data_IF_645806682587
#
_entry.id   IF_645806682587
#
_cell.length_a   1.000
_cell.length_b   1.000
_cell.length_c   1.000
_cell.angle_alpha   90.00
_cell.angle_beta   90.00
_cell.angle_gamma   90.00
#
_symmetry.space_group_name_H-M   'P 1'
#
loop_
_entity.id
_entity.type
_entity.pdbx_description
1 polymer ?
#
# COMPACT_ATOMS: atom_id res chain seq x y z
N UNK A 1 10.67 -27.32 38.27
CA UNK A 1 10.45 -26.12 37.06
C UNK A 1 8.97 -26.06 36.76
N UNK A 2 9.00 -24.84 36.54
CA UNK A 2 7.58 -24.16 36.67
C UNK A 2 7.11 -24.21 35.30
N UNK A 3 6.53 -25.30 34.11
CA UNK A 3 6.17 -25.29 33.07
C UNK A 3 4.98 -23.86 32.67
N UNK A 4 5.83 -22.67 32.13
CA UNK A 4 4.95 -21.98 32.31
C UNK A 4 4.44 -22.27 30.83
N UNK A 5 3.08 -22.41 30.89
CA UNK A 5 2.27 -22.48 29.20
C UNK A 5 2.97 -21.70 28.34
N UNK A 6 3.51 -22.43 27.08
CA UNK A 6 3.86 -21.36 26.71
C UNK A 6 2.81 -20.85 25.26
N UNK A 7 3.24 -19.73 25.32
CA UNK A 7 1.91 -18.73 24.25
C UNK A 7 1.51 -19.41 23.10
N UNK A 8 0.03 -19.74 22.62
CA UNK A 8 -0.70 -20.35 21.55
C UNK A 8 -0.15 -19.76 20.67
N UNK A 9 0.50 -20.40 19.63
CA UNK A 9 1.08 -20.05 18.17
C UNK A 9 0.42 -19.25 17.72
N UNK A 10 0.34 -18.37 16.96
CA UNK A 10 -0.66 -17.93 15.52
C UNK A 10 -0.25 -17.98 14.26
N UNK A 11 -0.78 -18.72 13.27
CA UNK A 11 -0.73 -19.06 12.08
C UNK A 11 -1.20 -17.74 11.24
N UNK A 12 -0.30 -17.03 10.28
CA UNK A 12 -0.82 -16.42 9.59
C UNK A 12 -0.82 -16.47 7.88
N UNK A 13 -2.33 -16.03 7.22
CA UNK A 13 -1.94 -16.33 5.61
C UNK A 13 -2.19 -14.67 5.51
N UNK A 14 -1.55 -14.38 4.61
CA UNK A 14 -1.24 -13.11 3.67
C UNK A 14 -1.73 -12.88 2.25
N UNK A 15 -2.35 -12.29 2.14
CA UNK A 15 -2.42 -12.43 0.64
C UNK A 15 -2.75 -10.91 0.00
N UNK A 16 -1.94 -9.78 -0.90
CA UNK A 16 -2.18 -8.51 -1.00
C UNK A 16 -3.07 -8.98 -2.85
N UNK A 17 -4.11 -7.90 -2.65
CA UNK A 17 -5.46 -7.52 -3.40
C UNK A 17 -5.48 -6.15 -4.08
N UNK A 18 -6.29 -6.06 -5.22
CA UNK A 18 -6.90 -5.17 -5.63
C UNK A 18 -7.60 -4.46 -4.99
N UNK A 19 -8.77 -5.56 -4.90
CA UNK A 19 -10.09 -5.06 -4.14
C UNK A 19 -10.43 -6.46 -3.28
N UNK A 20 -11.07 -5.71 -2.41
CA UNK A 20 -11.99 -6.92 -1.19
C UNK A 20 -13.31 -6.92 -1.25
N UNK A 21 -13.54 -8.13 -1.82
CA UNK A 21 -15.57 -7.98 -1.70
C UNK A 21 -15.97 -8.47 -0.85
N UNK A 22 -16.89 -7.81 0.07
CA UNK A 22 -17.87 -7.99 1.15
C UNK A 22 -19.22 -8.50 0.78
N UNK A 23 -19.25 -9.39 1.47
CA UNK A 23 -20.91 -8.97 1.78
C UNK A 23 -21.92 -7.88 2.22
N UNK A 24 -23.06 -7.56 1.56
CA UNK A 24 -23.32 -5.91 1.80
C UNK A 24 -23.84 -6.40 3.79
N UNK A 25 -25.16 -7.10 3.47
CA UNK A 25 -25.53 -7.28 4.82
C UNK A 25 -25.07 -7.70 6.00
N UNK A 26 -23.83 -8.52 5.95
CA UNK A 26 -22.91 -9.23 6.98
C UNK A 26 -21.56 -8.75 7.38
N UNK A 27 -21.45 -8.02 6.28
CA UNK A 27 -19.58 -7.32 5.94
C UNK A 27 -18.67 -8.35 5.93
N UNK A 28 -19.24 -9.57 5.61
CA UNK A 28 -18.48 -10.78 5.77
C UNK A 28 -17.74 -10.96 3.92
N UNK A 29 -16.25 -11.63 4.27
CA UNK A 29 -15.47 -11.08 3.59
C UNK A 29 -15.77 -12.37 2.67
N UNK A 30 -16.59 -11.79 1.63
CA UNK A 30 -16.63 -13.11 0.01
C UNK A 30 -15.58 -13.06 -1.11
N UNK A 31 -15.25 -12.52 -1.40
CA UNK A 31 -13.92 -12.51 -2.24
C UNK A 31 -12.58 -11.57 -2.14
N UNK A 32 -12.01 -11.91 -2.79
CA UNK A 32 -11.09 -11.06 -3.31
C UNK A 32 -10.13 -11.24 -4.64
N UNK A 33 -9.83 -9.77 -5.13
CA UNK A 33 -9.22 -9.69 -6.12
C UNK A 33 -7.38 -10.35 -6.55
N UNK A 34 -6.66 -11.38 -6.19
CA UNK A 34 -5.31 -11.50 -6.20
C UNK A 34 -4.69 -10.71 -6.94
N UNK A 35 -3.33 -10.03 -6.82
CA UNK A 35 -2.83 -9.86 -7.47
C UNK A 35 -1.10 -9.69 -7.31
N UNK A 36 -0.32 -10.01 -8.42
CA UNK A 36 0.85 -10.48 -7.67
C UNK A 36 1.73 -9.35 -8.28
N UNK A 37 1.14 -8.51 -8.70
CA UNK A 37 2.46 -7.00 -9.90
C UNK A 37 1.28 -5.84 -9.79
N UNK A 38 2.17 -5.13 -10.66
CA UNK A 38 1.43 -3.94 -10.93
C UNK A 38 2.43 -3.27 -11.69
N UNK A 39 1.72 -2.64 -13.10
CA UNK A 39 2.35 -1.70 -14.01
C UNK A 39 2.33 -0.41 -13.49
N UNK A 40 3.29 0.44 -13.58
CA UNK A 40 3.26 1.94 -13.19
C UNK A 40 3.61 2.45 -14.30
N UNK A 41 2.43 3.53 -15.23
CA UNK A 41 2.84 4.08 -15.62
C UNK A 41 3.27 5.60 -15.41
N UNK A 42 4.45 6.43 -15.56
CA UNK A 42 5.35 7.12 -14.73
C UNK A 42 4.38 8.67 -15.69
N UNK A 43 4.29 9.57 -14.77
CA UNK A 43 4.05 10.72 -16.03
C UNK A 43 5.53 11.41 -15.90
N UNK A 44 5.11 12.23 -16.92
CA UNK A 44 6.14 13.13 -17.45
C UNK A 44 6.07 14.46 -17.47
N UNK A 45 6.27 15.13 -16.48
CA UNK A 45 6.10 16.62 -16.26
C UNK A 45 7.71 17.56 -16.98
N UNK A 46 7.45 18.37 -17.59
CA UNK A 46 8.39 19.17 -18.12
C UNK A 46 9.10 20.58 -17.70
N UNK A 47 10.22 20.39 -16.43
CA UNK A 47 10.29 21.73 -15.75
C UNK A 47 10.38 22.71 -16.90
N UNK A 48 10.04 23.43 -15.54
CA UNK A 48 9.95 25.19 -15.83
C UNK A 48 11.98 25.83 -16.37
N UNK A 49 11.91 26.26 -17.38
CA UNK A 49 12.92 26.60 -17.30
C UNK A 49 13.23 28.12 -16.87
N UNK A 50 14.35 29.31 -16.71
CA UNK A 50 14.75 30.27 -15.56
C UNK A 50 13.68 31.20 -16.81
N UNK A 51 14.08 31.34 -18.17
CA UNK A 51 13.33 32.02 -18.95
C UNK A 51 11.45 32.11 -19.40
N UNK A 52 11.12 30.84 -18.46
CA UNK A 52 9.44 30.70 -18.42
C UNK A 52 9.05 29.29 -19.04
N UNK A 53 10.29 29.24 -20.10
CA UNK A 53 9.74 28.07 -20.95
C UNK A 53 9.53 26.82 -20.33
N UNK A 54 9.05 25.29 -21.29
CA UNK A 54 9.17 24.12 -20.98
C UNK A 54 9.86 23.45 -21.22
N UNK A 55 10.77 22.84 -21.12
CA UNK A 55 11.76 21.62 -21.19
C UNK A 55 11.52 20.31 -20.95
N UNK A 56 11.16 20.49 -22.52
CA UNK A 56 9.89 19.22 -23.04
C UNK A 56 11.09 17.63 -23.15
N UNK A 57 12.07 17.94 -23.33
CA UNK A 57 13.42 17.36 -24.21
C UNK A 57 13.85 16.38 -22.30
N UNK A 58 14.05 17.29 -21.21
CA UNK A 58 14.17 16.39 -20.19
C UNK A 58 13.08 16.61 -18.84
N UNK A 59 12.57 15.41 -19.52
CA UNK A 59 11.09 15.53 -17.95
C UNK A 59 11.42 15.12 -16.96
N UNK A 60 10.69 15.45 -15.91
CA UNK A 60 10.82 15.02 -14.86
C UNK A 60 9.99 13.50 -14.56
N UNK A 61 10.19 12.41 -14.35
CA UNK A 61 9.19 11.30 -14.34
C UNK A 61 9.09 11.69 -13.03
N UNK A 62 7.86 11.40 -12.73
CA UNK A 62 6.69 10.99 -11.72
C UNK A 62 6.08 9.77 -11.09
N UNK A 63 6.36 9.22 -10.57
CA UNK A 63 5.71 8.01 -10.11
C UNK A 63 4.86 7.88 -8.86
N UNK A 64 3.47 7.77 -9.43
CA UNK A 64 2.33 8.03 -8.12
C UNK A 64 2.65 6.84 -7.51
N UNK A 65 2.11 6.88 -5.60
CA UNK A 65 2.22 6.34 -5.22
C UNK A 65 1.09 5.17 -5.43
N UNK A 66 1.24 3.89 -5.52
CA UNK A 66 0.49 2.74 -5.17
C UNK A 66 -0.76 1.82 -4.07
N UNK A 67 -1.54 2.27 -3.71
CA UNK A 67 -2.66 1.69 -2.83
C UNK A 67 -2.62 0.44 -3.09
N UNK A 68 -2.22 -0.14 -1.82
CA UNK A 68 -2.76 -1.71 -1.68
C UNK A 68 -3.16 -2.11 -0.77
N UNK A 69 -4.44 -3.28 -0.94
CA UNK A 69 -5.30 -3.85 0.03
C UNK A 69 -4.24 -5.41 0.30
N UNK A 70 -4.37 -5.36 1.53
CA UNK A 70 -4.04 -6.95 2.23
C UNK A 70 -5.13 -7.64 2.91
N UNK A 71 -5.32 -8.84 2.65
CA UNK A 71 -5.94 -9.78 3.87
C UNK A 71 -5.00 -10.54 4.51
N UNK A 72 -5.71 -10.75 6.07
CA UNK A 72 -5.09 -11.33 6.84
C UNK A 72 -5.63 -12.28 7.44
N UNK A 73 -5.76 -13.37 7.79
CA UNK A 73 -6.36 -14.63 8.00
C UNK A 73 -5.20 -15.10 9.18
N UNK A 74 -5.96 -14.84 10.42
CA UNK A 74 -5.08 -15.42 11.84
C UNK A 74 -5.65 -16.84 12.26
N UNK A 75 -5.41 -17.74 12.54
CA UNK A 75 -5.38 -19.30 12.95
C UNK A 75 -4.82 -19.23 13.93
N UNK A 76 -5.19 -19.42 15.67
CA UNK A 76 -4.82 -19.79 16.77
C UNK A 76 -5.99 -20.72 17.10
N UNK A 77 -5.46 -21.88 18.47
CA UNK A 77 -6.04 -23.21 18.75
C UNK A 77 -6.18 -22.55 19.83
N UNK A 78 -5.88 -21.72 20.66
CA UNK A 78 -6.55 -20.92 21.94
C UNK A 78 -6.94 -19.59 21.62
N UNK A 79 -7.50 -18.96 22.60
CA UNK A 79 -7.74 -17.09 22.43
C UNK A 79 -5.94 -16.69 22.77
N UNK A 80 -5.88 -15.63 22.33
CA UNK A 80 -4.29 -15.37 22.47
C UNK A 80 -4.34 -13.76 21.76
N UNK A 81 -3.10 -13.02 22.48
CA UNK A 81 -2.96 -11.81 22.49
C UNK A 81 -1.73 -11.73 21.50
N UNK A 82 -1.17 -10.81 20.47
CA UNK A 82 -0.49 -11.06 19.65
C UNK A 82 0.39 -9.27 19.37
N UNK A 83 1.26 -9.19 18.67
CA UNK A 83 1.76 -7.97 18.25
C UNK A 83 1.95 -8.16 17.15
N UNK A 84 1.36 -7.73 15.74
CA UNK A 84 1.69 -7.69 14.57
C UNK A 84 2.33 -6.40 13.63
N UNK A 85 3.42 -6.68 13.05
CA UNK A 85 3.87 -5.79 12.11
C UNK A 85 4.13 -6.32 11.16
N UNK A 86 4.22 -4.84 9.51
CA UNK A 86 4.46 -5.18 8.52
C UNK A 86 5.77 -4.57 8.11
N UNK A 87 6.57 -5.11 7.42
CA UNK A 87 7.81 -4.32 6.83
C UNK A 87 8.03 -4.52 5.76
N UNK A 88 8.30 -3.65 4.97
CA UNK A 88 8.49 -3.44 3.55
C UNK A 88 9.80 -3.14 3.12
N UNK A 89 10.35 -4.04 2.33
CA UNK A 89 11.82 -3.80 1.45
C UNK A 89 11.35 -3.50 0.58
N UNK A 90 12.11 -1.96 -0.47
CA UNK A 90 12.16 -2.10 -1.70
C UNK A 90 13.06 -2.93 -2.60
N UNK A 91 13.10 -2.59 -4.08
CA UNK A 91 14.10 -3.75 -4.97
C UNK A 91 15.61 -3.41 -4.45
N UNK A 92 15.61 -1.95 -4.19
CA UNK A 92 17.28 -1.64 -3.64
C UNK A 92 17.33 -2.03 -2.25
N UNK A 93 16.87 -2.90 -1.49
CA UNK A 93 17.08 -3.35 -0.32
C UNK A 93 16.83 -2.68 0.96
N UNK A 94 16.50 -0.72 0.26
CA UNK A 94 16.09 -0.12 1.20
C UNK A 94 14.81 -0.35 2.11
N UNK A 95 14.57 0.26 3.66
CA UNK A 95 13.19 -0.40 3.97
C UNK A 95 12.28 0.94 3.55
N UNK A 96 10.76 0.46 3.48
CA UNK A 96 9.76 1.07 2.87
C UNK A 96 9.36 1.98 3.90
N UNK A 97 9.40 3.46 3.60
CA UNK A 97 9.15 4.64 4.42
C UNK A 97 7.52 4.36 4.54
N UNK A 98 6.93 3.90 4.47
CA UNK A 98 5.31 3.67 4.90
C UNK A 98 5.03 2.72 5.61
N UNK A 99 5.41 1.27 5.70
CA UNK A 99 5.51 0.52 6.38
C UNK A 99 5.21 0.60 8.10
N UNK A 100 4.11 0.34 8.72
CA UNK A 100 3.45 0.53 10.18
C UNK A 100 4.74 -0.17 11.00
N UNK A 101 5.52 0.73 11.31
CA UNK A 101 6.84 0.46 11.99
C UNK A 101 6.30 0.27 14.25
N UNK A 102 5.22 0.70 14.05
CA UNK A 102 4.94 0.31 15.13
C UNK A 102 3.79 -0.83 15.41
N UNK A 103 4.18 -1.75 16.30
CA UNK A 103 3.33 -3.11 16.58
C UNK A 103 1.93 -2.83 16.78
N UNK A 104 0.98 -3.66 16.27
CA UNK A 104 -0.74 -3.05 16.75
C UNK A 104 -0.68 -4.57 17.58
N UNK A 105 -1.25 -4.28 18.49
CA UNK A 105 -1.29 -5.19 19.35
C UNK A 105 -3.19 -5.86 18.95
N UNK A 106 -3.08 -7.49 18.80
CA UNK A 106 -4.34 -8.17 18.00
C UNK A 106 -5.02 -9.03 18.59
N UNK A 107 -6.14 -9.57 18.97
CA UNK A 107 -6.81 -10.56 19.71
C UNK A 107 -7.12 -11.47 19.15
N UNK A 108 -7.56 -12.62 19.14
CA UNK A 108 -8.11 -13.61 18.81
C UNK A 108 -9.07 -14.33 19.48
N UNK A 109 -10.13 -14.93 19.11
CA UNK A 109 -11.04 -15.55 19.57
C UNK A 109 -11.05 -17.06 19.99
N UNK A 110 -9.81 -17.90 19.33
CA UNK A 110 -9.85 -19.21 18.57
C UNK A 110 -10.93 -19.85 18.26
N UNK A 111 -10.38 -20.95 17.47
CA UNK A 111 -11.88 -22.06 17.29
C UNK A 111 -11.99 -22.15 15.51
N UNK A 112 -12.99 -22.11 15.30
CA UNK A 112 -13.13 -21.90 13.59
C UNK A 112 -13.42 -20.22 13.27
N UNK A 113 -13.63 -19.34 14.48
CA UNK A 113 -14.01 -18.07 13.94
C UNK A 113 -13.09 -17.65 12.80
N UNK A 114 -13.25 -16.89 12.18
CA UNK A 114 -12.38 -16.07 11.34
C UNK A 114 -11.90 -15.15 11.33
N UNK A 115 -10.78 -15.28 12.05
CA UNK A 115 -10.19 -13.83 12.47
C UNK A 115 -9.21 -12.79 11.51
N UNK A 116 -10.34 -12.27 10.85
CA UNK A 116 -9.78 -11.64 9.38
C UNK A 116 -9.39 -9.61 9.49
N UNK A 117 -8.20 -9.72 9.51
CA UNK A 117 -8.02 -7.93 9.08
C UNK A 117 -7.72 -7.72 7.65
N UNK A 118 -7.92 -6.86 7.51
CA UNK A 118 -7.91 -5.86 5.98
C UNK A 118 -7.11 -4.95 6.68
N UNK A 119 -6.33 -4.53 5.76
CA UNK A 119 -5.38 -3.35 5.76
C UNK A 119 -5.02 -2.40 4.64
N UNK A 120 -5.30 -1.20 4.42
CA UNK A 120 -4.91 -0.67 3.34
C UNK A 120 -3.77 0.48 3.49
N UNK A 121 -2.41 0.36 2.93
CA UNK A 121 -1.30 1.11 2.86
C UNK A 121 -1.18 1.49 1.79
N UNK A 122 -0.34 2.79 1.36
CA UNK A 122 0.20 3.32 0.03
C UNK A 122 1.47 3.26 0.56
N UNK A 123 2.25 2.67 -0.58
CA UNK A 123 3.45 2.47 -0.95
C UNK A 123 4.09 3.54 -2.51
N UNK A 124 5.51 3.76 -2.13
CA UNK A 124 6.37 4.50 -3.45
C UNK A 124 6.39 3.26 -4.41
N UNK A 125 6.85 3.85 -5.73
CA UNK A 125 6.79 2.54 -6.56
C UNK A 125 7.69 3.82 -7.91
N UNK A 126 8.77 4.23 -7.61
CA UNK A 126 9.77 4.65 -7.43
C UNK A 126 10.99 3.91 -8.14
N UNK A 127 11.01 2.78 -7.98
CA UNK A 127 11.63 1.62 -8.07
C UNK A 127 10.91 0.30 -8.99
N UNK A 128 11.73 0.20 -10.01
CA UNK A 128 11.01 -1.41 -10.93
C UNK A 128 11.45 -2.53 -9.78
N UNK A 129 11.08 -3.53 -10.03
CA UNK A 129 11.09 -5.03 -9.59
C UNK A 129 10.53 -5.58 -7.92
N UNK A 130 11.06 -6.45 -7.61
CA UNK A 130 10.20 -6.85 -6.32
C UNK A 130 10.45 -6.11 -5.31
N UNK A 131 9.11 -5.69 -4.37
CA UNK A 131 8.47 -5.27 -3.55
C UNK A 131 8.74 -6.44 -2.22
N UNK A 132 9.30 -6.47 -1.31
CA UNK A 132 8.96 -8.07 -0.02
C UNK A 132 8.49 -6.87 0.89
N UNK A 133 7.24 -7.95 1.31
CA UNK A 133 6.80 -7.79 2.65
C UNK A 133 6.85 -8.33 3.95
N UNK A 134 7.22 -8.29 4.83
CA UNK A 134 7.34 -9.20 5.78
C UNK A 134 6.23 -8.85 6.89
N UNK A 135 5.82 -10.33 7.58
CA UNK A 135 4.74 -9.60 8.42
C UNK A 135 5.18 -10.79 9.82
N UNK A 136 5.93 -10.02 10.47
CA UNK A 136 5.84 -10.46 11.75
C UNK A 136 4.77 -10.40 13.18
N UNK A 137 5.03 -11.61 13.37
CA UNK A 137 4.46 -11.58 14.97
C UNK A 137 4.72 -12.07 16.15
N UNK A 138 4.84 -11.26 17.00
CA UNK A 138 5.70 -11.28 18.40
C UNK A 138 7.20 -11.58 17.85
N UNK A 139 7.56 -10.76 17.48
CA UNK A 139 9.03 -10.14 16.49
C UNK A 139 9.51 -11.42 15.72
N UNK A 140 8.89 -12.58 15.37
CA UNK A 140 9.22 -14.01 14.34
C UNK A 140 8.49 -12.97 13.34
N UNK A 141 9.35 -13.94 12.00
CA UNK A 141 8.73 -13.64 10.85
C UNK A 141 7.98 -14.58 10.31
N UNK A 142 6.26 -14.19 10.38
CA UNK A 142 5.62 -15.34 9.78
C UNK A 142 5.07 -15.57 8.48
N UNK A 143 5.45 -14.81 7.86
CA UNK A 143 5.21 -15.08 6.46
C UNK A 143 6.09 -14.00 5.70
N UNK A 144 6.39 -13.97 4.27
CA UNK A 144 6.98 -13.20 3.47
C UNK A 144 6.19 -13.16 2.26
N UNK A 145 5.85 -12.27 1.41
CA UNK A 145 5.28 -12.25 0.18
C UNK A 145 5.79 -10.73 -0.81
N UNK A 146 6.09 -11.30 -2.05
CA UNK A 146 6.57 -10.22 -3.25
C UNK A 146 5.37 -9.54 -3.92
N UNK A 147 5.55 -8.36 -4.31
CA UNK A 147 4.99 -7.61 -4.95
C UNK A 147 6.00 -7.46 -6.26
N UNK A 148 5.37 -7.45 -7.48
CA UNK A 148 5.90 -7.20 -8.51
C UNK A 148 5.88 -5.83 -9.48
N UNK A 149 6.71 -4.50 -9.12
CA UNK A 149 6.58 -3.42 -9.64
C UNK A 149 7.29 -3.26 -10.92
N UNK A 150 6.41 -3.08 -12.46
CA UNK A 150 6.78 -2.49 -13.69
C UNK A 150 7.05 -1.72 -13.85
N UNK A 151 7.69 -0.27 -14.54
CA UNK A 151 7.05 0.45 -15.36
C UNK A 151 7.01 0.48 -16.75
N UNK A 152 5.99 1.11 -16.89
CA UNK A 152 5.75 1.16 -18.61
C UNK A 152 5.87 2.81 -19.12
N UNK A 153 5.59 2.69 -20.31
CA UNK A 153 5.85 3.98 -20.97
C UNK A 153 4.96 5.08 -20.18
N UNK A 154 5.06 6.00 -20.17
CA UNK A 154 5.16 7.59 -19.43
C UNK A 154 3.75 8.12 -19.76
N UNK A 155 2.86 7.38 -19.32
CA UNK A 155 1.42 8.58 -19.21
C UNK A 155 1.02 9.77 -19.35
N UNK A 156 1.19 10.40 -20.72
CA UNK A 156 0.52 11.81 -20.84
C UNK A 156 1.81 12.87 -20.67
N UNK A 157 2.31 13.71 -21.34
CA UNK A 157 3.26 15.00 -21.33
C UNK A 157 1.87 16.05 -21.05
N UNK A 158 2.19 16.25 -20.03
CA UNK A 158 1.39 18.34 -19.81
C UNK A 158 1.74 18.92 -21.09
N UNK A 159 1.42 19.15 -21.79
CA UNK A 159 1.03 20.01 -22.66
C UNK A 159 1.02 21.43 -22.50
N UNK A 160 1.17 22.50 -23.64
CA UNK A 160 1.03 23.79 -23.25
C UNK A 160 -0.38 23.94 -23.01
N UNK A 161 -1.45 23.14 -23.28
CA UNK A 161 -3.41 23.30 -22.59
C UNK A 161 -3.72 23.04 -21.86
N UNK A 162 -2.75 22.55 -21.28
CA UNK A 162 -2.80 22.39 -19.62
C UNK A 162 -2.74 22.93 -18.53
N UNK A 163 -3.18 24.68 -19.14
CA UNK A 163 -3.83 25.71 -17.94
C UNK A 163 -4.90 25.08 -16.99
N UNK A 164 -4.32 24.91 -16.05
CA UNK A 164 -4.92 24.36 -14.60
C UNK A 164 -5.81 25.57 -14.68
N UNK A 165 -6.96 25.73 -14.87
CA UNK A 165 -7.90 27.24 -15.07
C UNK A 165 -7.83 27.93 -14.03
N UNK A 166 -7.10 29.38 -14.45
CA UNK A 166 -6.98 30.07 -13.19
C UNK A 166 -8.63 30.22 -12.55
N UNK A 167 -8.98 30.21 -11.20
CA UNK A 167 -9.99 30.19 -10.80
C UNK A 167 -10.66 32.03 -11.27
N UNK A 168 -11.43 31.63 -12.11
CA UNK A 168 -12.25 33.13 -12.73
C UNK A 168 -12.03 33.95 -11.25
N UNK A 169 -11.41 34.91 -12.28
CA UNK A 169 -11.50 36.33 -11.51
C UNK A 169 -12.68 36.86 -10.86
N UNK A 170 -13.07 37.07 -9.56
CA UNK A 170 -14.08 37.56 -9.44
C UNK A 170 -14.41 39.06 -9.60
N UNK A 171 -15.62 39.13 -10.57
CA UNK A 171 -15.78 40.44 -11.55
C UNK A 171 -15.53 41.59 -10.14
N UNK A 172 -14.65 42.87 -10.73
CA UNK A 172 -14.76 43.84 -9.77
C UNK A 172 -16.63 44.42 -10.12
N UNK A 173 -17.12 44.37 -8.99
CA UNK A 173 -18.65 44.84 -9.19
C UNK A 173 -18.20 46.67 -9.02
N UNK A 174 -18.45 47.37 -10.65
CA UNK A 174 -18.70 48.75 -10.62
C UNK A 174 -19.59 49.20 -9.40
N UNK A 175 -19.32 49.98 -8.86
CA UNK A 175 -19.69 50.63 -7.04
C UNK A 175 -21.45 50.89 -7.54
N UNK A 176 -21.59 50.73 -6.75
CA UNK A 176 -23.36 51.54 -5.84
C UNK A 176 -22.62 52.36 -4.54
#
# INVERSE_FOLDING_TARGET
>A
MSDTPSKPRVYVNALFCDTVIKESESNLLTAVRITDGYTINPLAVPPRLPDGTLDHEHPLMVFQPLRLSAVFNFRTEQPSEFSFVIKGTRPSGKPLSSSTPTPVMMRTGAGAEGNILNVSFTMSTDEPGDYWFEFWIDDEIATKVPIRIIHGAAAVALGPESELASPPVPAKNPGK
#
